data_IF_120969533487
#
_entry.id   IF_120969533487
#
_cell.length_a   1.000
_cell.length_b   1.000
_cell.length_c   1.000
_cell.angle_alpha   90.00
_cell.angle_beta   90.00
_cell.angle_gamma   90.00
#
_symmetry.space_group_name_H-M   'P 1'
#
loop_
_entity.id
_entity.type
_entity.pdbx_description
1 polymer ?
#
# COMPACT_ATOMS: atom_id res chain seq x y z
N UNK A 1 -13.99 -18.51 -19.63
CA UNK A 1 -13.95 -18.72 -17.98
C UNK A 1 -13.31 -17.62 -17.56
N UNK A 2 -14.03 -16.44 -17.35
CA UNK A 2 -13.26 -15.03 -16.89
C UNK A 2 -13.59 -14.83 -15.39
N UNK A 3 -14.31 -15.27 -14.66
CA UNK A 3 -14.63 -14.88 -13.36
C UNK A 3 -13.82 -15.10 -12.46
N UNK A 4 -12.09 -15.94 -12.87
CA UNK A 4 -11.50 -15.77 -11.25
C UNK A 4 -10.22 -14.76 -11.24
N UNK A 5 -10.39 -14.35 -12.27
CA UNK A 5 -9.13 -12.59 -12.43
C UNK A 5 -9.41 -11.90 -11.48
N UNK A 6 -10.27 -11.40 -11.51
CA UNK A 6 -11.15 -10.20 -10.94
C UNK A 6 -11.31 -10.44 -9.48
N UNK A 7 -11.18 -11.38 -8.91
CA UNK A 7 -11.37 -12.00 -7.31
C UNK A 7 -9.53 -11.62 -6.67
N UNK A 8 -8.77 -11.96 -7.59
CA UNK A 8 -7.18 -11.60 -6.87
C UNK A 8 -7.32 -10.48 -7.07
N UNK A 9 -7.08 -9.84 -7.85
CA UNK A 9 -6.79 -8.10 -7.82
C UNK A 9 -6.97 -7.34 -6.72
N UNK A 10 -8.45 -7.90 -6.07
CA UNK A 10 -9.51 -7.01 -4.93
C UNK A 10 -7.88 -7.47 -3.51
N UNK A 11 -7.15 -8.62 -3.55
CA UNK A 11 -6.78 -9.11 -2.02
C UNK A 11 -5.02 -8.11 -2.37
N UNK A 12 -5.23 -7.61 -3.11
CA UNK A 12 -3.58 -7.08 -3.23
C UNK A 12 -3.69 -5.33 -2.42
N UNK A 13 -4.78 -4.91 -1.84
CA UNK A 13 -4.10 -3.21 -1.70
C UNK A 13 -4.42 -3.40 -0.32
N UNK A 14 -3.51 -2.74 -0.05
CA UNK A 14 -3.26 -2.54 2.09
C UNK A 14 -3.16 -0.78 2.02
N UNK A 15 -3.97 -0.58 3.36
CA UNK A 15 -4.23 0.46 3.41
C UNK A 15 -2.77 1.18 4.62
N UNK A 16 -2.09 2.15 4.08
CA UNK A 16 -1.13 2.90 4.93
C UNK A 16 -0.76 4.09 5.18
N UNK A 17 -1.09 4.43 6.73
CA UNK A 17 -1.04 5.70 7.35
C UNK A 17 0.52 6.46 7.18
N UNK A 18 0.58 7.72 6.57
CA UNK A 18 1.42 8.19 6.24
C UNK A 18 2.33 8.81 7.79
N UNK A 19 3.10 8.66 8.00
CA UNK A 19 3.40 9.06 9.53
C UNK A 19 4.06 10.66 9.68
N UNK A 20 3.96 11.38 8.13
CA UNK A 20 3.83 12.74 8.33
C UNK A 20 3.18 13.22 8.38
N UNK A 21 2.07 13.11 7.16
CA UNK A 21 0.74 14.03 7.23
C UNK A 21 -0.47 13.23 7.70
N UNK A 22 -0.46 12.18 8.36
CA UNK A 22 -1.21 11.32 8.45
C UNK A 22 -2.58 10.86 7.77
N UNK A 23 -1.71 11.03 6.17
CA UNK A 23 -2.62 10.39 5.52
C UNK A 23 -2.78 8.78 5.02
N UNK A 24 -3.87 8.40 4.56
CA UNK A 24 -3.94 7.23 4.66
C UNK A 24 -3.69 6.95 2.75
N UNK A 25 -2.84 6.02 2.54
CA UNK A 25 -2.13 6.04 1.18
C UNK A 25 -2.71 4.46 1.02
N UNK A 26 -3.21 3.89 -0.25
CA UNK A 26 -3.60 2.69 -0.82
C UNK A 26 -1.99 2.21 -1.78
N UNK A 27 -1.55 1.45 -0.94
CA UNK A 27 -0.41 0.76 -1.51
C UNK A 27 -0.66 -0.57 -1.87
N UNK A 28 0.05 -1.28 -3.00
CA UNK A 28 0.11 -2.51 -3.74
C UNK A 28 0.54 -3.25 -2.73
N UNK A 29 0.25 -4.57 -2.03
CA UNK A 29 1.12 -5.88 -1.40
C UNK A 29 2.50 -5.76 -1.87
N UNK A 30 2.25 -6.24 -3.10
CA UNK A 30 3.93 -5.82 -4.37
C UNK A 30 4.80 -4.72 -3.82
N UNK A 31 4.54 -3.70 -3.41
CA UNK A 31 5.25 -2.40 -2.38
C UNK A 31 4.74 -2.37 -1.29
N UNK A 32 4.70 -3.51 -0.48
CA UNK A 32 4.72 -3.65 0.91
C UNK A 32 5.94 -3.47 1.23
N UNK A 33 7.63 -3.70 0.89
CA UNK A 33 8.32 -4.02 1.35
C UNK A 33 8.94 -2.81 0.86
N UNK A 34 8.36 -1.50 -0.16
CA UNK A 34 9.01 -0.83 -0.55
C UNK A 34 8.83 0.41 0.27
N UNK A 35 9.71 1.31 -0.32
CA UNK A 35 9.56 2.99 0.03
C UNK A 35 9.12 3.48 -1.08
N UNK A 36 7.56 3.70 -0.87
CA UNK A 36 6.78 4.66 -1.48
C UNK A 36 6.28 6.02 -1.14
N UNK A 37 6.17 6.95 -2.02
CA UNK A 37 6.01 8.58 -1.33
C UNK A 37 4.60 8.37 -1.55
N UNK A 38 4.25 9.62 -0.71
CA UNK A 38 3.18 9.75 -0.57
C UNK A 38 2.69 10.94 -1.39
N UNK A 39 0.93 10.30 -2.03
CA UNK A 39 0.17 11.29 -2.52
C UNK A 39 -0.02 12.34 -2.09
N UNK A 40 0.11 12.88 -0.88
CA UNK A 40 -0.37 14.16 -0.44
C UNK A 40 0.65 15.14 0.15
N UNK A 41 1.36 14.68 0.50
CA UNK A 41 2.54 15.47 1.05
C UNK A 41 4.05 14.95 0.57
N UNK A 42 4.19 13.95 -0.54
CA UNK A 42 5.24 13.63 -1.00
C UNK A 42 6.60 13.09 -0.66
N UNK A 43 6.22 12.80 0.64
CA UNK A 43 7.30 12.55 1.90
C UNK A 43 7.38 11.23 1.17
N UNK A 44 9.02 10.18 1.78
CA UNK A 44 8.83 8.62 1.70
C UNK A 44 7.47 8.07 3.12
N UNK A 45 6.79 7.32 2.80
CA UNK A 45 6.57 6.33 3.13
C UNK A 45 7.37 5.22 3.40
N UNK A 46 8.17 5.14 4.41
CA UNK A 46 8.49 3.71 4.72
C UNK A 46 7.38 2.45 4.34
N UNK A 47 8.55 1.49 4.59
CA UNK A 47 7.84 -0.04 4.62
C UNK A 47 7.29 -0.27 6.01
N UNK A 48 5.82 -0.46 5.78
CA UNK A 48 5.52 -0.84 7.35
C UNK A 48 6.11 -2.58 7.32
N UNK A 49 6.91 -2.37 8.35
CA UNK A 49 7.90 -3.76 9.28
C UNK A 49 6.88 -5.18 8.82
N UNK A 50 7.20 -6.23 8.84
CA UNK A 50 6.03 -7.02 9.04
C UNK A 50 6.25 -7.39 10.52
N UNK A 51 5.30 -7.44 11.55
CA UNK A 51 5.11 -7.11 12.63
C UNK A 51 5.06 -9.16 12.55
N UNK A 52 6.74 -9.41 13.55
CA UNK A 52 7.13 -10.54 13.98
C UNK A 52 6.67 -11.29 14.79
#
# INVERSE_FOLDING_TARGET
>A
MWGIYSSIMAAFKRKRKCPQCGNISIVSIKDKDKTIKCSKCGKALPPQAPTV
#
